data_IF_509662080385
#
_entry.id   IF_509662080385
#
_cell.length_a   1.000
_cell.length_b   1.000
_cell.length_c   1.000
_cell.angle_alpha   90.00
_cell.angle_beta   90.00
_cell.angle_gamma   90.00
#
_symmetry.space_group_name_H-M   'P 1'
#
loop_
_entity.id
_entity.type
_entity.pdbx_description
1 polymer ?
#
# COMPACT_ATOMS: atom_id res chain seq x y z
N UNK A 1 -0.98 -9.04 3.63
CA UNK A 1 -1.29 -7.99 4.22
C UNK A 1 -1.66 -6.88 3.72
N UNK A 2 -1.58 -5.97 2.13
CA UNK A 2 -1.60 -5.25 1.84
C UNK A 2 -3.21 -5.03 1.22
N UNK A 3 -3.45 -6.70 0.84
CA UNK A 3 -4.85 -6.46 -0.10
C UNK A 3 -5.87 -6.65 1.04
N UNK A 4 -5.83 -6.50 2.21
CA UNK A 4 -6.91 -6.74 3.53
C UNK A 4 -7.09 -5.17 3.54
N UNK A 5 -5.97 -4.32 3.86
CA UNK A 5 -5.69 -2.73 3.97
C UNK A 5 -6.95 -2.28 3.17
N UNK A 6 -6.19 -2.22 1.60
CA UNK A 6 -6.87 -1.82 0.48
C UNK A 6 -8.58 -2.12 0.20
N UNK A 7 -8.67 -3.35 0.50
CA UNK A 7 -10.15 -3.63 1.30
C UNK A 7 -11.37 -3.35 1.97
N UNK A 8 -10.25 -2.54 3.44
CA UNK A 8 -11.28 -1.87 3.94
C UNK A 8 -11.44 -1.03 3.82
N UNK A 9 -10.40 -0.17 2.75
CA UNK A 9 -10.48 1.69 2.77
C UNK A 9 -11.18 1.26 1.69
N UNK A 10 -11.68 0.59 1.08
CA UNK A 10 -12.69 0.61 -0.48
C UNK A 10 -13.76 0.61 0.25
N UNK A 11 -14.33 -0.59 0.86
CA UNK A 11 -15.33 -0.77 1.60
C UNK A 11 -16.07 0.16 2.73
N UNK A 12 -14.93 0.90 3.37
CA UNK A 12 -15.27 2.14 4.26
C UNK A 12 -15.85 3.55 3.41
N UNK A 13 -15.24 3.38 1.99
CA UNK A 13 -15.00 4.83 0.73
C UNK A 13 -16.69 4.54 0.22
N UNK A 14 -16.87 3.75 -0.11
CA UNK A 14 -18.20 2.85 -0.35
C UNK A 14 -19.45 3.26 0.85
N UNK A 15 -19.25 2.70 1.82
CA UNK A 15 -20.00 3.07 2.80
C UNK A 15 -20.33 4.62 2.75
N UNK A 16 -19.14 5.21 3.36
CA UNK A 16 -19.14 6.61 3.38
C UNK A 16 -20.09 7.42 2.09
N UNK A 17 -19.85 7.34 0.94
CA UNK A 17 -20.52 7.84 -0.40
C UNK A 17 -20.90 6.92 -1.05
N UNK A 18 -21.11 5.83 -1.18
CA UNK A 18 -22.21 4.88 -1.94
C UNK A 18 -23.32 4.78 -1.17
N UNK A 19 -23.46 4.72 0.17
CA UNK A 19 -24.85 4.38 0.98
C UNK A 19 -25.54 5.65 0.42
N UNK A 20 -25.11 7.05 0.50
CA UNK A 20 -25.71 8.31 0.65
C UNK A 20 -26.23 8.56 -1.03
N UNK A 21 -25.33 8.51 -1.58
CA UNK A 21 -25.31 8.41 -3.64
C UNK A 21 -27.03 7.95 -3.68
N UNK A 22 -26.82 6.44 -3.26
CA UNK A 22 -27.46 5.58 -3.81
C UNK A 22 -29.03 5.48 -2.53
N UNK A 23 -28.99 6.51 -1.64
CA UNK A 23 -30.33 6.67 -0.98
C UNK A 23 -30.94 7.64 -1.79
N UNK A 24 -30.06 9.06 -2.36
CA UNK A 24 -30.75 9.83 -2.49
C UNK A 24 -31.05 9.72 -4.47
N UNK A 25 -30.35 8.86 -4.93
CA UNK A 25 -31.18 8.13 -6.27
C UNK A 25 -32.42 7.71 -5.84
N UNK A 26 -32.47 6.71 -5.29
CA UNK A 26 -33.64 6.27 -4.78
C UNK A 26 -34.93 6.86 -4.65
N UNK A 27 -34.86 8.03 -3.48
CA UNK A 27 -35.58 8.77 -3.05
C UNK A 27 -36.51 9.72 -4.62
N UNK A 28 -35.39 9.97 -5.11
CA UNK A 28 -35.41 11.02 -6.15
C UNK A 28 -36.09 9.86 -7.46
N UNK A 29 -35.94 8.82 -7.82
CA UNK A 29 -36.33 7.97 -8.84
C UNK A 29 -37.67 7.03 -8.45
N UNK A 30 -37.96 6.98 -7.03
CA UNK A 30 -38.73 6.03 -6.85
C UNK A 30 -39.89 6.63 -5.67
N UNK A 31 -39.74 7.67 -5.51
CA UNK A 31 -40.58 8.37 -4.51
C UNK A 31 -40.55 8.39 -3.23
N UNK A 32 -39.19 7.31 -2.91
CA UNK A 32 -38.52 7.07 -1.47
C UNK A 32 -38.57 8.33 -0.32
N UNK A 33 -39.30 7.66 0.75
CA UNK A 33 -39.17 9.08 1.70
C UNK A 33 -37.83 9.67 1.52
N UNK A 34 -37.75 10.83 1.61
CA UNK A 34 -36.59 12.22 1.53
C UNK A 34 -36.20 12.18 3.02
N UNK A 35 -37.33 12.02 4.11
CA UNK A 35 -36.71 11.94 5.25
C UNK A 35 -35.50 11.11 5.82
N UNK A 36 -36.15 9.89 5.40
CA UNK A 36 -35.30 8.24 5.84
C UNK A 36 -34.32 8.67 4.84
N UNK A 37 -34.26 8.79 3.90
CA UNK A 37 -32.86 9.02 3.04
C UNK A 37 -31.97 10.01 3.45
N UNK A 38 -32.61 10.78 4.20
CA UNK A 38 -31.99 11.79 4.59
C UNK A 38 -31.22 11.24 6.17
N UNK A 39 -32.07 10.63 6.84
CA UNK A 39 -31.01 10.35 8.03
C UNK A 39 -30.08 8.76 7.84
N UNK A 40 -30.86 8.39 6.54
CA UNK A 40 -29.76 7.08 6.23
C UNK A 40 -28.25 7.44 5.12
N UNK A 41 -27.99 8.85 4.74
CA UNK A 41 -27.11 9.33 4.35
C UNK A 41 -26.36 10.24 5.43
N UNK A 42 -26.86 10.58 5.90
CA UNK A 42 -26.03 11.44 7.59
C UNK A 42 -25.75 10.30 8.27
N UNK A 43 -26.07 9.25 8.88
CA UNK A 43 -25.87 8.25 9.55
C UNK A 43 -24.68 6.98 8.73
N UNK A 44 -24.70 7.33 7.86
CA UNK A 44 -23.88 6.34 6.63
C UNK A 44 -22.51 7.48 6.16
N UNK A 45 -22.19 8.66 6.17
CA UNK A 45 -21.52 9.61 6.66
C UNK A 45 -20.64 9.11 8.01
N UNK A 46 -21.39 9.16 8.88
CA UNK A 46 -21.12 9.26 10.46
C UNK A 46 -20.09 7.98 10.43
N UNK A 47 -20.66 7.09 10.36
CA UNK A 47 -20.18 5.72 10.01
C UNK A 47 -18.60 5.11 9.63
N UNK A 48 -19.00 5.58 7.85
CA UNK A 48 -17.93 5.83 6.80
C UNK A 48 -17.14 6.61 7.79
N UNK A 49 -16.95 7.83 8.15
CA UNK A 49 -16.01 8.67 8.58
C UNK A 49 -14.94 8.00 9.37
N UNK A 50 -15.93 7.19 10.53
CA UNK A 50 -15.37 6.99 11.48
C UNK A 50 -14.39 5.47 11.26
N UNK A 51 -14.87 4.51 10.36
CA UNK A 51 -14.10 3.39 10.09
C UNK A 51 -12.68 3.99 9.25
N UNK A 52 -12.53 5.51 8.40
CA UNK A 52 -11.79 5.62 8.01
C UNK A 52 -10.34 6.32 8.98
N UNK A 53 -11.34 7.09 9.70
CA UNK A 53 -10.37 7.38 11.27
C UNK A 53 -9.77 6.81 12.15
N UNK A 54 -10.82 5.59 12.15
CA UNK A 54 -9.88 4.78 13.27
C UNK A 54 -8.91 3.52 12.16
N UNK A 55 -9.56 3.49 11.14
CA UNK A 55 -8.68 2.26 10.29
C UNK A 55 -6.92 3.48 9.87
N UNK A 56 -6.93 4.93 9.97
CA UNK A 56 -5.68 5.38 9.77
C UNK A 56 -4.93 5.42 11.34
N UNK A 57 -5.73 5.75 11.94
CA UNK A 57 -5.13 5.94 13.56
C UNK A 57 -4.64 4.43 14.05
N UNK A 58 -5.57 3.80 14.10
CA UNK A 58 -5.30 2.18 14.88
C UNK A 58 -4.83 0.89 13.75
N UNK A 59 -5.56 1.14 12.56
CA UNK A 59 -5.09 0.60 11.56
C UNK A 59 -3.92 0.41 10.37
N UNK A 60 -3.64 -0.95 9.79
CA UNK A 60 -2.78 -0.94 8.84
C UNK A 60 -2.58 0.12 7.75
N UNK A 61 -3.46 0.64 7.82
CA UNK A 61 -3.14 2.25 6.88
C UNK A 61 -2.22 3.27 7.32
N UNK A 62 -1.55 3.12 8.29
CA UNK A 62 -0.30 3.76 8.36
C UNK A 62 0.89 3.59 8.09
N UNK A 63 0.98 1.94 7.98
CA UNK A 63 1.75 1.46 8.02
C UNK A 63 2.49 1.20 6.45
N UNK A 64 2.30 2.63 5.80
CA UNK A 64 3.11 2.73 4.28
C UNK A 64 4.43 3.25 4.49
N UNK A 65 4.86 3.95 5.52
CA UNK A 65 6.13 4.85 5.27
C UNK A 65 7.09 4.06 6.04
N UNK A 66 7.36 2.91 7.22
CA UNK A 66 8.01 2.87 7.67
C UNK A 66 8.44 1.06 6.97
N UNK A 67 8.09 0.45 6.13
CA UNK A 67 8.06 -0.86 5.80
C UNK A 67 9.00 -0.78 4.62
N UNK A 68 8.65 0.32 3.99
CA UNK A 68 9.66 0.74 2.47
C UNK A 68 10.47 1.01 2.98
N UNK A 69 11.42 1.95 3.80
CA UNK A 69 12.42 2.48 4.30
C UNK A 69 13.54 1.45 4.78
N UNK A 70 12.82 0.20 5.64
CA UNK A 70 13.56 -1.03 5.96
C UNK A 70 14.05 -2.14 5.04
N UNK A 71 13.03 -1.66 3.77
CA UNK A 71 13.21 -3.07 2.34
C UNK A 71 14.49 -2.29 1.98
N UNK A 72 14.53 -0.91 1.90
CA UNK A 72 15.24 0.06 1.02
C UNK A 72 16.96 -0.16 1.49
N UNK A 73 16.97 -0.12 2.84
CA UNK A 73 17.92 -0.19 4.03
C UNK A 73 18.50 -1.73 3.27
N UNK A 74 17.65 -2.80 3.41
CA UNK A 74 18.14 -4.19 3.08
C UNK A 74 18.77 -4.42 1.95
N UNK A 75 18.01 -3.74 0.97
CA UNK A 75 19.07 -4.07 -0.42
C UNK A 75 19.92 -3.39 -0.20
N UNK A 76 19.64 -1.97 -0.28
CA UNK A 76 21.31 -1.46 -0.20
C UNK A 76 22.58 -1.97 0.42
N UNK A 77 22.22 -2.52 1.52
CA UNK A 77 23.15 -3.67 2.37
C UNK A 77 23.49 -5.21 1.78
N UNK A 78 22.58 -5.57 0.92
CA UNK A 78 22.65 -6.64 0.06
C UNK A 78 23.53 -6.32 -1.20
N UNK A 79 22.84 -5.17 -2.19
CA UNK A 79 24.11 -4.75 -3.29
C UNK A 79 25.56 -4.71 -2.90
N UNK A 80 25.47 -4.00 -1.26
CA UNK A 80 27.07 -3.30 -1.43
C UNK A 80 27.37 -5.06 -0.81
N UNK A 81 26.67 -6.27 -0.60
CA UNK A 81 27.62 -7.13 -0.17
C UNK A 81 28.06 -7.79 -1.83
N UNK A 82 27.11 -7.68 -2.55
CA UNK A 82 27.33 -8.38 -4.13
C UNK A 82 28.11 -7.41 -4.90
N UNK A 83 29.08 -6.32 -4.96
CA UNK A 83 30.01 -5.45 -5.04
C UNK A 83 30.66 -6.20 -4.41
N UNK A 84 30.99 -6.13 -3.39
CA UNK A 84 32.49 -6.67 -2.54
C UNK A 84 32.59 -8.24 -3.82
N UNK A 85 31.37 -8.97 -3.49
CA UNK A 85 31.60 -10.24 -4.30
C UNK A 85 31.97 -10.19 -5.96
N UNK A 86 31.92 -9.08 -6.32
CA UNK A 86 32.02 -8.84 -7.56
C UNK A 86 33.58 -8.30 -7.61
N UNK A 87 34.08 -7.53 -7.11
CA UNK A 87 34.95 -6.91 -6.89
C UNK A 87 36.42 -8.32 -6.63
N UNK A 88 36.18 -9.42 -5.86
CA UNK A 88 36.62 -10.69 -5.49
C UNK A 88 36.80 -11.63 -6.45
N UNK A 89 35.80 -11.53 -7.88
CA UNK A 89 35.93 -12.47 -8.93
C UNK A 89 36.86 -11.56 -10.31
N UNK A 90 36.73 -9.81 -9.84
CA UNK A 90 37.42 -9.20 -10.96
C UNK A 90 38.82 -9.80 -10.57
N UNK A 91 39.40 -9.79 -9.16
CA UNK A 91 40.76 -9.88 -8.96
C UNK A 91 41.09 -11.81 -9.39
N UNK A 92 39.92 -12.51 -8.97
CA UNK A 92 40.38 -13.98 -9.59
C UNK A 92 40.84 -13.37 -11.20
N UNK A 93 39.76 -13.42 -12.02
CA UNK A 93 39.88 -12.98 -13.63
C UNK A 93 41.09 -12.19 -14.07
N UNK A 94 41.96 -11.68 -13.01
CA UNK A 94 42.95 -10.71 -13.35
C UNK A 94 43.88 -11.69 -12.80
N UNK A 95 43.95 -12.49 -11.98
CA UNK A 95 45.49 -13.62 -11.53
C UNK A 95 45.00 -14.62 -12.49
N UNK A 96 43.76 -15.36 -13.00
CA UNK A 96 43.99 -16.28 -14.11
C UNK A 96 44.71 -15.63 -15.69
N UNK A 97 44.14 -13.78 -15.85
CA UNK A 97 44.58 -13.36 -17.16
C UNK A 97 46.02 -13.18 -17.10
N UNK A 98 46.87 -12.78 -15.96
CA UNK A 98 48.20 -13.04 -15.77
C UNK A 98 48.90 -13.75 -15.32
N UNK A 99 48.70 -15.11 -15.10
CA UNK A 99 49.10 -16.17 -15.21
C UNK A 99 49.10 -16.69 -16.94
N UNK A 100 48.12 -17.00 -17.65
CA UNK A 100 47.85 -17.05 -18.82
C UNK A 100 49.14 -16.26 -19.96
N UNK A 101 49.59 -14.95 -19.46
CA UNK A 101 50.27 -14.19 -20.05
C UNK A 101 51.74 -14.39 -19.78
N UNK A 102 52.23 -15.08 -18.69
CA UNK A 102 53.40 -15.72 -17.93
C UNK A 102 53.82 -16.76 -18.80
N UNK A 103 52.86 -17.95 -18.97
CA UNK A 103 53.23 -18.84 -20.30
C UNK A 103 53.67 -18.73 -21.20
N UNK A 104 53.35 -17.91 -22.15
CA UNK A 104 54.06 -16.98 -22.89
C UNK A 104 55.57 -16.76 -23.45
#
# INVERSE_FOLDING_TARGET
MVRSSTLVAASAAIIGFGVPALSLYVSIQYGFNYIAAAVVSLTAIVVGGALIFFGIVTGPLSLGEDQSAGKLRMFRAHLRATLEEMDEIIEILTEIRDLLKGVE
#
